data_IF_523319641429
#
_entry.id   IF_523319641429
#
_cell.length_a   1.000
_cell.length_b   1.000
_cell.length_c   1.000
_cell.angle_alpha   90.00
_cell.angle_beta   90.00
_cell.angle_gamma   90.00
#
_symmetry.space_group_name_H-M   'P 1'
#
loop_
_entity.id
_entity.type
_entity.pdbx_description
1 polymer ?
#
# COMPACT_ATOMS: atom_id res chain seq x y z
N UNK A 1 -34.25 -10.04 -17.00
CA UNK A 1 -34.01 -10.34 -15.57
C UNK A 1 -32.91 -9.97 -15.21
N UNK A 2 -32.59 -8.52 -14.91
CA UNK A 2 -31.39 -8.35 -13.87
C UNK A 2 -31.23 -9.15 -12.66
N UNK A 3 -30.38 -10.66 -12.91
CA UNK A 3 -29.59 -10.72 -11.49
C UNK A 3 -29.12 -9.57 -10.45
N UNK A 4 -29.99 -9.31 -9.54
CA UNK A 4 -29.41 -8.66 -8.52
C UNK A 4 -28.30 -9.49 -7.77
N UNK A 5 -27.74 -9.39 -8.24
CA UNK A 5 -26.05 -9.49 -6.64
C UNK A 5 -26.42 -9.33 -5.37
N UNK A 6 -26.96 -10.17 -4.71
CA UNK A 6 -27.37 -10.17 -3.60
C UNK A 6 -26.60 -10.14 -2.60
N UNK A 7 -25.03 -10.44 -2.56
CA UNK A 7 -23.96 -10.25 -2.10
C UNK A 7 -23.90 -11.75 -1.24
N UNK A 8 -22.92 -11.89 -0.21
CA UNK A 8 -22.51 -13.30 1.01
C UNK A 8 -23.72 -12.93 1.93
N UNK A 9 -24.78 -14.16 1.56
CA UNK A 9 -25.83 -14.21 2.67
C UNK A 9 -26.77 -13.31 2.38
N UNK A 10 -27.15 -12.42 1.26
CA UNK A 10 -28.57 -11.53 1.29
C UNK A 10 -27.96 -10.18 1.54
N UNK A 11 -26.20 -10.03 2.30
CA UNK A 11 -25.88 -8.43 2.72
C UNK A 11 -25.52 -7.58 1.57
N UNK A 12 -25.79 -7.79 0.18
CA UNK A 12 -25.14 -6.83 -0.83
C UNK A 12 -23.82 -6.64 -1.18
N UNK A 13 -22.69 -7.59 -0.19
CA UNK A 13 -21.38 -7.32 -0.31
C UNK A 13 -20.49 -8.73 -1.02
N UNK A 14 -19.81 -8.60 -1.67
CA UNK A 14 -18.82 -9.30 -2.34
C UNK A 14 -18.32 -9.76 -1.23
N UNK A 15 -17.42 -10.91 -2.42
CA UNK A 15 -16.27 -11.21 -1.46
C UNK A 15 -14.71 -10.58 -1.43
N UNK A 16 -14.62 -9.67 -2.66
CA UNK A 16 -14.04 -8.76 -2.68
C UNK A 16 -13.92 -7.71 -1.73
N UNK A 17 -15.47 -7.14 -1.41
CA UNK A 17 -15.76 -6.51 -0.43
C UNK A 17 -15.01 -6.77 1.10
N UNK A 18 -15.63 -8.02 1.15
CA UNK A 18 -15.47 -8.87 2.63
C UNK A 18 -13.71 -8.93 2.81
N UNK A 19 -13.02 -9.19 1.70
CA UNK A 19 -11.37 -9.27 1.79
C UNK A 19 -10.94 -8.15 2.09
N UNK A 20 -11.47 -6.71 1.97
CA UNK A 20 -11.02 -5.31 1.85
C UNK A 20 -11.43 -5.13 3.50
N UNK A 21 -12.58 -5.72 3.99
CA UNK A 21 -13.09 -4.82 5.15
C UNK A 21 -11.77 -4.86 6.81
N UNK A 22 -11.58 -6.18 6.91
CA UNK A 22 -10.49 -6.38 7.65
C UNK A 22 -9.23 -5.73 7.56
N UNK A 23 -8.44 -5.27 6.03
CA UNK A 23 -7.57 -4.42 6.26
C UNK A 23 -7.72 -2.99 6.18
N UNK A 24 -8.93 -2.42 6.20
CA UNK A 24 -9.46 -1.40 6.94
C UNK A 24 -9.64 -1.04 8.27
N UNK A 25 -9.46 -2.66 8.78
CA UNK A 25 -9.51 -2.53 10.48
C UNK A 25 -10.96 -2.68 10.89
N UNK A 26 -11.96 -3.20 10.02
CA UNK A 26 -13.19 -2.64 10.15
C UNK A 26 -13.83 -1.78 10.70
N UNK A 27 -13.34 -0.65 9.58
CA UNK A 27 -13.90 0.60 9.72
C UNK A 27 -14.05 1.14 8.21
N UNK A 28 -15.27 2.19 8.40
CA UNK A 28 -16.31 2.17 9.23
C UNK A 28 -16.75 0.88 9.47
N UNK A 29 -17.34 0.75 10.55
CA UNK A 29 -18.00 -0.78 10.84
C UNK A 29 -19.48 -0.57 10.21
N UNK A 30 -19.83 -2.39 9.78
CA UNK A 30 -20.54 -2.12 9.03
C UNK A 30 -21.54 -3.25 9.14
N UNK A 31 -22.58 -2.67 9.72
CA UNK A 31 -23.78 -3.84 10.30
C UNK A 31 -24.22 -4.88 9.41
N UNK A 32 -24.16 -4.70 8.18
CA UNK A 32 -25.17 -5.60 7.47
C UNK A 32 -23.76 -6.62 7.25
N UNK A 33 -22.64 -6.63 7.69
CA UNK A 33 -21.27 -7.64 7.18
C UNK A 33 -21.40 -7.93 9.14
N UNK A 34 -21.02 -7.25 9.76
CA UNK A 34 -20.94 -7.83 10.84
C UNK A 34 -22.00 -8.52 11.67
N UNK A 35 -23.30 -8.25 11.34
CA UNK A 35 -24.42 -9.38 12.18
C UNK A 35 -24.78 -10.41 11.40
N UNK A 36 -24.33 -10.38 9.81
CA UNK A 36 -24.76 -11.37 9.04
C UNK A 36 -23.75 -12.45 9.00
N UNK A 37 -24.56 -13.66 9.48
CA UNK A 37 -24.09 -15.12 9.88
C UNK A 37 -22.94 -15.75 8.94
N UNK A 38 -22.96 -15.30 7.52
CA UNK A 38 -22.31 -15.95 6.18
C UNK A 38 -20.95 -15.23 6.26
N UNK A 39 -21.41 -14.04 6.28
CA UNK A 39 -20.33 -12.68 6.52
C UNK A 39 -19.32 -13.16 7.27
N UNK A 40 -19.59 -13.45 8.30
CA UNK A 40 -18.80 -13.67 9.73
C UNK A 40 -18.03 -15.12 9.10
N UNK A 41 -18.80 -15.95 9.08
CA UNK A 41 -18.46 -17.40 8.46
C UNK A 41 -17.12 -17.05 7.38
N UNK A 42 -17.20 -16.34 6.44
CA UNK A 42 -16.44 -15.95 5.10
C UNK A 42 -15.26 -15.43 5.98
N UNK A 43 -15.60 -14.35 6.24
CA UNK A 43 -14.43 -13.20 7.55
C UNK A 43 -13.39 -14.48 8.80
N UNK A 44 -14.01 -15.50 9.03
CA UNK A 44 -13.22 -16.17 10.23
C UNK A 44 -12.35 -17.64 9.36
N UNK A 45 -13.13 -17.56 7.91
CA UNK A 45 -12.24 -18.38 7.54
C UNK A 45 -11.34 -17.77 7.30
N UNK A 46 -11.27 -16.19 6.41
CA UNK A 46 -10.38 -15.77 5.67
C UNK A 46 -9.16 -15.82 6.90
N UNK A 47 -9.23 -15.00 8.17
CA UNK A 47 -8.53 -14.57 8.70
C UNK A 47 -7.94 -16.28 9.65
N UNK A 48 -8.58 -17.44 9.45
CA UNK A 48 -7.95 -18.79 9.41
C UNK A 48 -6.98 -19.01 8.63
N UNK A 49 -7.39 -19.32 7.20
CA UNK A 49 -6.02 -18.93 6.12
C UNK A 49 -4.42 -18.48 5.97
N UNK A 50 -4.88 -16.75 6.64
CA UNK A 50 -4.19 -16.23 6.87
C UNK A 50 -3.26 -16.06 8.02
N UNK A 51 -3.91 -17.07 9.32
CA UNK A 51 -3.13 -17.60 10.39
C UNK A 51 -2.54 -18.98 9.73
N UNK A 52 -2.75 -19.47 9.24
CA UNK A 52 -1.80 -20.72 8.97
C UNK A 52 -0.70 -20.49 7.43
N UNK A 53 -1.10 -19.36 6.65
CA UNK A 53 0.08 -18.72 5.77
C UNK A 53 1.10 -18.43 6.69
N UNK A 54 0.80 -17.82 7.92
CA UNK A 54 1.71 -17.26 8.88
C UNK A 54 2.75 -18.28 9.14
N UNK A 55 2.00 -19.23 9.91
CA UNK A 55 2.42 -20.72 10.32
C UNK A 55 3.41 -21.06 9.47
N UNK A 56 3.12 -21.93 8.29
CA UNK A 56 3.57 -22.26 7.06
C UNK A 56 4.90 -20.94 6.88
N UNK A 57 5.03 -20.17 6.73
CA UNK A 57 6.35 -19.18 6.31
C UNK A 57 7.06 -19.49 7.66
N UNK A 58 6.75 -18.82 8.80
CA UNK A 58 7.12 -19.58 9.91
C UNK A 58 8.18 -20.61 10.26
N UNK A 59 7.57 -21.50 9.72
CA UNK A 59 8.07 -23.19 9.42
C UNK A 59 8.98 -22.95 8.94
N UNK A 60 8.91 -22.81 7.16
CA UNK A 60 9.83 -22.80 6.49
C UNK A 60 11.25 -22.12 6.37
N UNK A 61 10.71 -20.69 7.28
CA UNK A 61 12.28 -19.68 7.88
C UNK A 61 12.74 -20.73 8.43
N UNK A 62 12.15 -21.44 9.94
CA UNK A 62 13.17 -22.00 10.94
C UNK A 62 13.37 -23.55 10.26
N UNK A 63 13.27 -24.01 9.16
CA UNK A 63 13.88 -25.07 7.99
C UNK A 63 14.41 -24.72 7.23
N UNK A 64 14.91 -23.22 7.22
CA UNK A 64 16.12 -22.51 6.22
C UNK A 64 17.04 -22.18 7.15
N UNK A 65 18.03 -22.31 8.29
CA UNK A 65 18.36 -21.33 8.95
C UNK A 65 19.39 -20.49 7.85
N UNK A 66 19.77 -20.17 6.52
CA UNK A 66 20.34 -19.68 6.10
C UNK A 66 20.04 -18.28 5.56
N UNK A 67 18.49 -17.86 6.11
CA UNK A 67 18.30 -16.88 5.64
C UNK A 67 18.07 -15.72 7.12
N UNK A 68 18.39 -14.75 7.30
CA UNK A 68 18.34 -13.77 8.64
C UNK A 68 17.08 -13.88 8.99
N UNK A 69 16.59 -14.14 10.04
CA UNK A 69 15.05 -14.43 10.62
C UNK A 69 14.57 -12.86 10.53
N UNK A 70 15.76 -12.25 11.31
CA UNK A 70 15.10 -10.38 11.28
C UNK A 70 15.05 -9.85 9.74
N UNK A 71 16.17 -10.26 9.25
CA UNK A 71 15.83 -9.68 7.65
C UNK A 71 14.34 -10.15 7.39
N UNK A 72 14.06 -11.58 7.38
CA UNK A 72 13.09 -11.68 6.58
C UNK A 72 11.83 -11.07 7.55
N UNK A 73 11.95 -11.10 9.04
CA UNK A 73 10.56 -10.31 9.78
C UNK A 73 10.34 -9.21 9.16
N UNK A 74 11.33 -8.71 9.08
CA UNK A 74 10.98 -7.08 8.49
C UNK A 74 10.99 -7.11 7.25
N UNK A 75 11.16 -7.75 5.88
CA UNK A 75 10.45 -8.02 5.29
C UNK A 75 8.50 -8.41 4.95
N UNK A 76 8.45 -9.15 6.03
CA UNK A 76 7.07 -9.72 5.87
C UNK A 76 6.29 -8.44 6.64
N UNK A 77 6.90 -7.46 7.67
CA UNK A 77 6.16 -6.61 8.63
C UNK A 77 6.01 -5.00 7.01
N UNK A 78 7.72 -4.99 6.33
CA UNK A 78 7.20 -4.05 5.75
C UNK A 78 6.30 -4.20 4.33
N UNK A 79 6.25 -5.70 3.71
CA UNK A 79 5.09 -5.84 3.16
C UNK A 79 3.76 -6.10 3.41
N UNK A 80 3.28 -6.38 4.37
CA UNK A 80 2.02 -6.24 5.03
C UNK A 80 1.53 -4.32 5.34
N UNK A 81 2.89 -4.06 5.93
CA UNK A 81 1.89 -2.52 6.05
C UNK A 81 2.21 -1.79 4.66
N UNK A 82 2.59 -2.44 3.15
CA UNK A 82 2.02 -1.69 2.84
C UNK A 82 1.18 -2.47 1.56
N UNK A 83 1.17 -3.56 2.09
CA UNK A 83 -0.60 -3.80 1.46
C UNK A 83 -2.05 -3.51 2.21
N UNK A 84 -1.76 -2.40 3.64
CA UNK A 84 -2.69 -2.02 3.81
C UNK A 84 -3.55 -0.65 3.87
N UNK A 85 -4.57 -1.03 2.86
CA UNK A 85 -4.98 0.56 3.17
C UNK A 85 -4.75 1.66 3.42
N UNK A 86 -4.57 1.50 4.87
CA UNK A 86 -3.79 3.20 5.39
C UNK A 86 -5.24 3.43 6.61
N UNK A 87 -4.66 4.41 6.19
CA UNK A 87 -5.49 5.91 6.80
C UNK A 87 -6.34 6.41 5.90
N UNK A 88 -7.54 6.75 5.97
CA UNK A 88 -8.06 7.81 5.12
C UNK A 88 -7.74 9.27 5.12
N UNK A 89 -7.57 10.09 3.96
CA UNK A 89 -6.60 11.02 3.71
C UNK A 89 -8.07 12.15 3.24
N UNK A 90 -8.12 12.93 3.96
CA UNK A 90 -9.64 13.91 3.65
C UNK A 90 -9.27 14.97 2.08
N UNK A 91 -9.63 15.24 1.29
CA UNK A 91 -9.87 15.87 0.43
C UNK A 91 -10.91 16.65 -0.09
N UNK A 92 -9.82 17.90 -0.55
CA UNK A 92 -10.72 19.38 -0.24
C UNK A 92 -12.39 19.08 -1.47
N UNK A 93 -13.58 19.17 -1.16
CA UNK A 93 -14.89 19.11 -2.24
C UNK A 93 -15.35 20.63 -2.03
N UNK A 94 -15.22 21.12 -3.18
CA UNK A 94 -16.45 22.02 -3.66
C UNK A 94 -17.77 21.77 -2.85
N UNK A 95 -18.49 20.68 -3.02
CA UNK A 95 -19.51 20.55 -2.52
C UNK A 95 -19.84 20.18 -1.07
N UNK A 96 -19.93 21.24 -0.27
CA UNK A 96 -20.51 20.83 1.36
C UNK A 96 -21.00 19.44 1.73
N UNK A 97 -21.90 19.11 0.42
CA UNK A 97 -22.79 17.71 1.01
C UNK A 97 -21.88 16.35 0.71
N UNK A 98 -20.52 16.67 0.21
CA UNK A 98 -19.94 15.91 -0.29
C UNK A 98 -18.63 15.43 0.90
N UNK A 99 -18.44 14.31 1.21
CA UNK A 99 -17.01 14.07 1.54
C UNK A 99 -16.27 13.08 0.84
N UNK A 100 -15.20 13.67 0.25
CA UNK A 100 -13.99 12.85 -0.16
C UNK A 100 -12.91 12.66 0.52
N UNK A 101 -12.25 11.01 0.04
CA UNK A 101 -11.16 11.06 0.92
C UNK A 101 -10.49 10.06 -0.21
N UNK A 102 -9.17 10.01 0.34
CA UNK A 102 -7.85 9.34 -0.66
C UNK A 102 -7.42 8.17 0.62
N UNK A 103 -7.40 6.88 -0.07
CA UNK A 103 -6.34 6.11 1.33
C UNK A 103 -5.10 6.33 1.17
N UNK A 104 -4.41 5.97 2.28
CA UNK A 104 -2.69 6.18 2.18
C UNK A 104 -2.03 5.44 1.31
N UNK A 105 -2.86 3.66 1.39
CA UNK A 105 -2.59 2.68 0.56
C UNK A 105 -2.49 3.25 -1.12
N UNK A 106 -3.74 3.95 -1.29
CA UNK A 106 -3.55 4.86 -3.08
C UNK A 106 -2.56 5.72 -3.30
N UNK A 107 -2.35 6.31 -2.24
CA UNK A 107 -0.98 7.42 -2.49
C UNK A 107 0.10 6.78 -2.63
N UNK A 108 0.62 5.63 -1.67
CA UNK A 108 1.57 5.19 -1.86
C UNK A 108 1.96 4.36 -3.12
N UNK A 109 0.96 3.58 -3.70
CA UNK A 109 0.52 3.08 -5.06
C UNK A 109 0.61 3.80 -5.99
N UNK A 110 0.50 4.98 -5.93
CA UNK A 110 0.80 6.43 -6.60
C UNK A 110 2.17 6.37 -7.19
N UNK A 111 2.32 6.84 -5.67
CA UNK A 111 3.96 6.84 -5.68
C UNK A 111 4.72 6.15 -6.10
N UNK A 112 4.68 4.75 -6.01
CA UNK A 112 5.64 3.78 -6.62
C UNK A 112 5.29 3.68 -8.03
N UNK A 113 3.94 3.68 -8.42
CA UNK A 113 4.15 4.08 -9.50
C UNK A 113 4.98 4.44 -10.58
N UNK A 114 4.78 5.91 -10.19
CA UNK A 114 5.49 6.64 -10.89
C UNK A 114 7.00 6.75 -10.56
N UNK A 115 7.97 6.30 -9.37
CA UNK A 115 9.00 6.46 -8.83
C UNK A 115 9.73 5.16 -10.13
N UNK A 116 8.72 3.75 -10.47
CA UNK A 116 9.29 2.67 -10.99
C UNK A 116 9.19 3.17 -12.58
N UNK A 117 8.70 4.40 -12.82
CA UNK A 117 8.43 4.57 -14.17
C UNK A 117 9.83 5.13 -14.53
N UNK A 118 11.04 5.69 -13.78
CA UNK A 118 11.91 5.91 -13.76
C UNK A 118 12.88 4.51 -14.68
N UNK A 119 13.71 5.20 -15.46
CA UNK A 119 14.59 3.70 -15.70
C UNK A 119 15.67 3.29 -14.73
N UNK A 120 15.63 2.07 -14.64
CA UNK A 120 16.61 1.81 -13.55
C UNK A 120 16.35 2.12 -12.00
N UNK A 121 15.18 2.34 -12.00
CA UNK A 121 14.75 3.04 -9.86
C UNK A 121 14.12 1.82 -9.88
N UNK A 122 13.91 1.58 -8.53
CA UNK A 122 12.32 0.17 -8.04
C UNK A 122 12.39 0.85 -7.11
N UNK A 123 11.16 1.53 -6.36
CA UNK A 123 10.75 1.83 -5.23
C UNK A 123 10.95 0.88 -4.36
N UNK A 124 11.29 0.81 -3.20
CA UNK A 124 11.66 -0.54 -1.91
C UNK A 124 10.59 0.13 -0.95
N UNK A 125 11.00 1.34 -0.44
CA UNK A 125 9.67 1.80 0.78
C UNK A 125 8.99 2.98 0.27
N UNK A 126 7.58 3.45 0.80
CA UNK A 126 7.32 4.61 0.89
C UNK A 126 6.39 4.62 2.44
N UNK A 127 7.02 6.02 2.97
CA UNK A 127 5.65 6.71 4.23
C UNK A 127 4.91 7.81 3.92
N UNK A 128 4.58 8.43 4.04
CA UNK A 128 3.14 8.83 4.45
C UNK A 128 3.66 10.31 5.92
N UNK A 129 4.17 11.62 6.21
CA UNK A 129 4.10 11.79 7.00
C UNK A 129 3.52 13.31 6.98
N UNK A 130 2.47 13.31 8.12
CA UNK A 130 1.33 14.46 7.92
C UNK A 130 0.19 13.88 9.08
N UNK A 131 -0.54 14.75 9.22
CA UNK A 131 -1.84 14.75 10.48
C UNK A 131 -2.71 14.26 9.62
N UNK A 132 -3.58 13.03 10.62
CA UNK A 132 -4.97 12.28 10.05
C UNK A 132 -5.91 13.13 9.33
N UNK A 133 -6.05 14.08 10.02
CA UNK A 133 -7.03 15.18 9.69
C UNK A 133 -6.88 16.33 8.21
N UNK A 134 -5.74 16.20 7.73
CA UNK A 134 -5.31 16.91 6.59
C UNK A 134 -5.25 18.43 6.60
N UNK A 135 -4.93 18.56 8.12
CA UNK A 135 -4.20 19.94 8.21
C UNK A 135 -3.52 20.39 8.47
N UNK A 136 -2.64 19.24 7.93
CA UNK A 136 -0.60 19.82 7.95
C UNK A 136 -0.45 18.98 6.24
N UNK A 137 0.68 19.95 5.36
CA UNK A 137 0.96 19.27 4.37
C UNK A 137 1.94 17.98 5.18
N UNK A 138 1.25 17.31 3.79
CA UNK A 138 2.45 16.24 3.44
C UNK A 138 3.33 15.64 3.61
N UNK A 139 4.14 15.20 4.09
CA UNK A 139 6.00 15.18 3.73
C UNK A 139 5.79 13.77 3.06
N UNK A 140 6.18 12.99 1.64
CA UNK A 140 6.41 12.06 1.77
C UNK A 140 7.65 11.68 1.37
N UNK A 141 8.13 10.42 2.34
CA UNK A 141 9.65 9.85 2.18
C UNK A 141 9.41 8.66 1.39
N UNK A 142 10.80 8.22 0.29
CA UNK A 142 11.04 7.45 -0.59
C UNK A 142 12.29 6.59 -0.03
N UNK A 143 12.02 5.38 -0.03
CA UNK A 143 13.56 4.37 -0.60
C UNK A 143 13.26 3.95 -1.53
N UNK A 144 14.26 4.20 -2.26
CA UNK A 144 15.13 3.90 -3.76
C UNK A 144 15.93 2.82 -3.94
N UNK A 145 15.85 1.72 -4.89
CA UNK A 145 17.13 0.87 -5.40
C UNK A 145 17.50 1.35 -6.15
N UNK A 146 18.62 1.09 -6.56
CA UNK A 146 18.80 2.22 -8.22
C UNK A 146 20.02 1.51 -9.01
N UNK A 147 20.03 1.48 -10.71
CA UNK A 147 21.28 0.80 -11.11
C UNK A 147 22.23 1.44 -11.32
N UNK A 148 23.66 1.58 -11.21
CA UNK A 148 24.20 2.32 -11.43
C UNK A 148 24.76 2.31 -12.95
N UNK A 149 23.87 3.45 -13.76
CA UNK A 149 24.20 3.34 -14.89
C UNK A 149 23.91 4.76 -15.21
N UNK A 150 23.37 6.01 -14.23
CA UNK A 150 23.75 7.55 -14.30
C UNK A 150 24.24 8.22 -12.84
N UNK A 151 24.52 9.21 -12.95
CA UNK A 151 24.73 9.60 -11.40
C UNK A 151 23.57 9.80 -10.93
N UNK A 152 23.94 9.41 -9.39
CA UNK A 152 22.82 9.11 -8.27
C UNK A 152 21.77 10.29 -7.98
N UNK A 153 22.61 11.43 -8.05
CA UNK A 153 21.65 12.24 -7.74
C UNK A 153 20.58 12.77 -8.81
N UNK A 154 21.37 12.84 -10.07
CA UNK A 154 20.70 12.93 -10.97
C UNK A 154 18.75 12.33 -11.04
N UNK A 155 19.14 11.21 -10.96
CA UNK A 155 18.09 10.00 -10.38
C UNK A 155 17.22 9.93 -9.47
N UNK A 156 17.72 10.51 -8.29
CA UNK A 156 17.29 10.93 -7.49
C UNK A 156 16.59 12.23 -7.29
N UNK A 157 16.41 13.26 -8.44
CA UNK A 157 16.09 14.56 -8.54
C UNK A 157 14.67 14.28 -10.08
N UNK A 158 15.41 13.04 -10.74
CA UNK A 158 13.75 12.71 -11.65
C UNK A 158 12.73 12.24 -10.95
N UNK A 159 13.26 11.26 -10.24
CA UNK A 159 12.14 10.52 -9.14
C UNK A 159 11.18 11.36 -8.52
N UNK A 160 12.22 12.41 -7.76
CA UNK A 160 11.20 13.73 -6.88
C UNK A 160 10.16 14.39 -7.57
N UNK A 161 11.24 14.44 -9.23
CA UNK A 161 10.19 15.70 -9.90
C UNK A 161 8.82 14.53 -10.15
N UNK A 162 9.08 13.47 -10.81
CA UNK A 162 8.26 12.61 -11.27
C UNK A 162 6.39 12.67 -10.23
N UNK A 163 7.43 11.83 -9.12
CA UNK A 163 6.27 12.15 -7.67
C UNK A 163 5.48 12.80 -7.34
N UNK A 164 6.24 13.95 -7.73
CA UNK A 164 5.36 15.47 -7.27
C UNK A 164 4.84 15.60 -8.10
N UNK A 165 5.03 15.78 -9.68
CA UNK A 165 4.30 15.75 -10.47
C UNK A 165 2.60 14.61 -10.76
N UNK A 166 3.03 14.00 -10.44
CA UNK A 166 1.77 12.69 -10.46
C UNK A 166 1.17 13.06 -9.00
N UNK A 167 1.81 13.29 -8.28
CA UNK A 167 0.74 12.93 -6.82
C UNK A 167 -0.38 14.82 -7.63
N UNK A 168 0.31 15.93 -7.72
CA UNK A 168 -0.15 16.63 -8.01
C UNK A 168 -1.16 17.04 -9.10
N UNK A 169 -1.09 15.78 -9.87
CA UNK A 169 -2.00 15.64 -11.32
C UNK A 169 -3.08 14.90 -10.69
N UNK A 170 -3.15 14.26 -9.77
CA UNK A 170 -4.31 12.74 -9.65
C UNK A 170 -4.56 12.92 -8.19
N UNK A 171 -4.03 13.98 -7.05
CA UNK A 171 -4.71 14.43 -5.99
C UNK A 171 -4.85 15.98 -5.96
N UNK A 172 -5.64 16.19 -4.66
CA UNK A 172 -5.52 17.45 -4.07
C UNK A 172 -5.08 17.71 -3.34
N UNK A 173 -3.93 17.05 -2.36
CA UNK A 173 -2.95 16.79 -1.60
C UNK A 173 -2.28 17.71 -1.35
N UNK A 174 -1.52 18.69 -0.51
CA UNK A 174 -0.80 19.33 -0.03
C UNK A 174 0.76 18.90 0.17
N UNK A 175 1.28 18.95 -0.39
CA UNK A 175 2.70 17.99 -0.49
C UNK A 175 4.04 19.28 -0.04
N UNK A 176 4.23 19.19 1.10
CA UNK A 176 5.70 19.72 1.19
C UNK A 176 6.66 19.57 0.99
N UNK A 177 6.93 18.05 1.34
CA UNK A 177 8.51 17.53 0.61
C UNK A 177 7.98 16.24 -0.27
N UNK A 178 8.70 15.94 -0.80
CA UNK A 178 9.24 13.96 -1.62
C UNK A 178 10.43 14.63 -1.04
N UNK A 179 11.30 13.59 -0.09
CA UNK A 179 12.64 12.84 0.24
C UNK A 179 12.89 11.66 -0.37
N UNK A 180 13.87 11.41 -0.85
CA UNK A 180 14.31 10.44 -1.75
C UNK A 180 15.31 10.20 -0.81
N UNK A 181 15.38 8.90 -0.72
CA UNK A 181 16.57 8.19 -0.17
C UNK A 181 17.16 6.86 -0.97
N UNK A 182 18.63 6.82 -1.59
CA UNK A 182 18.99 5.51 -2.26
C UNK A 182 18.96 4.50 -1.12
N UNK A 183 18.95 3.89 -0.89
CA UNK A 183 19.30 2.35 0.19
C UNK A 183 20.02 1.25 -0.88
N UNK A 184 19.74 1.56 -2.00
CA UNK A 184 20.47 0.36 -2.58
C UNK A 184 21.42 0.55 -4.43
N UNK A 185 22.30 0.26 -4.30
CA UNK A 185 22.82 0.20 -5.61
C UNK A 185 23.32 -1.13 -6.31
N UNK A 186 22.66 -1.10 -7.87
CA UNK A 186 22.59 -2.81 -8.23
C UNK A 186 23.55 -2.37 -9.66
N UNK A 187 24.34 -3.37 -9.46
CA UNK A 187 25.07 -3.11 -10.93
C UNK A 187 24.60 -4.04 -11.96
N UNK A 188 24.27 -4.22 -13.42
CA UNK A 188 23.88 -4.35 -14.10
C UNK A 188 24.97 -5.74 -14.43
N UNK A 189 24.93 -6.75 -14.15
CA UNK A 189 25.70 -7.69 -14.46
C UNK A 189 25.46 -8.23 -16.14
N UNK A 190 25.41 -8.02 -17.05
CA UNK A 190 25.65 -8.54 -18.48
C UNK A 190 25.76 -9.91 -18.67
N UNK A 191 24.72 -10.57 -17.44
CA UNK A 191 24.48 -11.97 -17.77
C UNK A 191 23.28 -12.35 -17.38
N UNK A 192 22.32 -12.05 -18.75
CA UNK A 192 21.48 -13.36 -18.94
C UNK A 192 21.24 -12.98 -20.59
N UNK A 193 21.54 -14.06 -21.33
CA UNK A 193 21.00 -14.14 -22.87
C UNK A 193 19.52 -14.03 -22.91
#
# INVERSE_FOLDING_TARGET
MTETEEGIGGSGYTLDDLSAYPDRGRLPAIAAIDTNAECRAVLDSMERVGALSRELLASDVRENPSVDENWLGSLLTSISRELRAGRDIPLSSTDPTTSLSITEGAVRELVRSAGDSVDGVLVGSCTLIGTPDGTEPIQVSLTISVVLARPLQELAEEVRKRVYSELLKHTELDIEAVNVTIGDVHIMTSEDP
#
